data_IF_298919816268
#
_entry.id   IF_298919816268
#
_cell.length_a   1.000
_cell.length_b   1.000
_cell.length_c   1.000
_cell.angle_alpha   90.00
_cell.angle_beta   90.00
_cell.angle_gamma   90.00
#
_symmetry.space_group_name_H-M   'P 1'
#
loop_
_entity.id
_entity.type
_entity.pdbx_description
1 polymer ?
#
# COMPACT_ATOMS: atom_id res chain seq x y z
N UNK A 1 14.54 32.35 2.49
CA UNK A 1 13.90 31.52 1.65
C UNK A 1 13.61 30.66 2.89
N UNK A 2 12.61 30.02 3.52
CA UNK A 2 11.86 29.74 4.47
C UNK A 2 12.81 28.08 3.84
N UNK A 3 13.29 27.36 5.26
CA UNK A 3 14.01 26.05 4.81
C UNK A 3 12.57 25.01 5.02
N UNK A 4 11.27 24.85 5.48
CA UNK A 4 10.37 24.61 4.71
C UNK A 4 9.84 24.19 3.46
N UNK A 5 10.23 25.92 3.15
CA UNK A 5 9.28 25.59 1.71
C UNK A 5 10.45 24.92 0.84
N UNK A 6 11.70 25.57 1.15
CA UNK A 6 12.92 24.56 0.23
C UNK A 6 12.85 22.92 0.39
N UNK A 7 12.76 22.59 1.52
CA UNK A 7 12.59 21.31 1.63
C UNK A 7 11.28 20.14 1.08
N UNK A 8 9.84 20.72 1.32
CA UNK A 8 8.75 20.98 0.79
C UNK A 8 8.82 20.74 -1.18
N UNK A 9 9.67 21.72 -1.67
CA UNK A 9 9.87 21.85 -3.47
C UNK A 9 10.69 20.41 -3.29
N UNK A 10 11.88 20.16 -2.96
CA UNK A 10 12.60 19.10 -3.40
C UNK A 10 11.69 18.23 -3.05
N UNK A 11 11.41 17.93 -1.76
CA UNK A 11 10.35 16.37 -1.85
C UNK A 11 9.63 16.05 -2.88
N UNK A 12 8.64 17.43 -4.03
CA UNK A 12 7.60 18.08 -4.71
C UNK A 12 8.51 17.63 -5.80
N UNK A 13 9.73 17.65 -6.09
CA UNK A 13 10.16 17.41 -7.36
C UNK A 13 10.71 16.06 -7.17
N UNK A 14 11.19 15.26 -6.16
CA UNK A 14 11.55 13.89 -5.88
C UNK A 14 10.27 13.45 -6.61
N UNK A 15 9.06 13.37 -6.03
CA UNK A 15 7.76 12.40 -6.00
C UNK A 15 7.28 12.59 -7.67
N UNK A 16 7.97 13.61 -8.15
CA UNK A 16 8.05 14.00 -9.73
C UNK A 16 8.73 13.89 -10.22
N UNK A 17 9.90 12.97 -10.02
CA UNK A 17 10.78 12.50 -10.73
C UNK A 17 10.47 10.95 -12.03
N UNK A 18 10.33 11.46 -12.93
CA UNK A 18 9.49 9.50 -14.17
C UNK A 18 10.45 8.90 -13.55
N UNK A 19 11.61 8.20 -13.04
CA UNK A 19 12.33 7.23 -12.28
C UNK A 19 11.68 6.50 -10.69
N UNK A 20 10.91 7.83 -10.34
CA UNK A 20 10.52 7.13 -8.98
C UNK A 20 9.29 6.86 -9.16
N UNK A 21 8.01 7.34 -10.36
CA UNK A 21 7.04 7.03 -10.59
C UNK A 21 6.63 5.20 -11.39
N UNK A 22 7.91 5.13 -11.88
CA UNK A 22 7.84 4.33 -13.11
C UNK A 22 7.97 2.46 -11.97
N UNK A 23 8.38 2.60 -10.75
CA UNK A 23 8.49 1.43 -9.66
C UNK A 23 7.13 1.21 -8.70
N UNK A 24 6.08 2.06 -9.31
CA UNK A 24 4.93 1.41 -8.28
C UNK A 24 3.62 0.59 -9.05
N UNK A 25 3.13 -0.40 -8.39
CA UNK A 25 2.14 -0.93 -8.90
C UNK A 25 0.86 -0.65 -8.30
N UNK A 26 -0.83 -0.31 -8.27
CA UNK A 26 -1.70 0.18 -8.36
C UNK A 26 -2.54 -1.21 -7.86
N UNK A 27 -3.17 -1.57 -6.35
CA UNK A 27 -4.20 -2.08 -6.49
C UNK A 27 -5.03 -1.87 -5.27
N UNK A 28 -6.53 -2.03 -5.21
CA UNK A 28 -7.59 -1.75 -4.48
C UNK A 28 -7.39 -2.91 -3.30
N UNK A 29 -7.13 -2.46 -1.51
CA UNK A 29 -7.74 -3.63 -1.12
C UNK A 29 -8.90 -3.60 -0.12
N UNK A 30 -9.72 -4.08 -0.32
CA UNK A 30 -11.31 -4.26 0.08
C UNK A 30 -11.36 -4.82 1.13
N UNK A 31 -11.77 -4.89 2.35
CA UNK A 31 -12.20 -5.28 3.47
C UNK A 31 -13.45 -5.44 3.30
N UNK A 32 -14.05 -6.84 3.81
CA UNK A 32 -15.56 -6.87 4.22
C UNK A 32 -15.42 -6.92 5.24
N UNK A 33 -15.86 -6.66 6.07
CA UNK A 33 -16.59 -7.77 7.47
C UNK A 33 -18.17 -8.36 7.41
N UNK A 34 -18.08 -9.46 7.04
CA UNK A 34 -19.24 -10.27 7.13
C UNK A 34 -20.20 -10.45 8.23
N UNK A 35 -21.24 -10.45 8.39
CA UNK A 35 -22.09 -11.14 9.90
C UNK A 35 -22.48 -12.41 9.26
N UNK A 36 -22.31 -12.73 10.29
CA UNK A 36 -22.99 -14.59 9.80
C UNK A 36 -24.01 -14.86 11.24
N UNK A 37 -25.04 -15.32 10.84
CA UNK A 37 -26.19 -16.67 11.98
C UNK A 37 -25.30 -17.83 11.23
N UNK A 38 -24.82 -18.42 10.21
CA UNK A 38 -24.14 -19.37 9.74
C UNK A 38 -23.07 -19.50 9.23
N UNK A 39 -21.61 -19.07 9.21
CA UNK A 39 -20.58 -20.09 9.02
C UNK A 39 -19.92 -19.81 10.10
N UNK A 40 -20.47 -21.41 9.95
CA UNK A 40 -19.88 -22.59 10.73
C UNK A 40 -19.02 -23.28 10.34
N UNK A 41 -17.32 -23.13 9.30
CA UNK A 41 -16.86 -24.04 9.04
C UNK A 41 -15.10 -23.10 9.26
N UNK A 42 -14.47 -23.52 10.19
CA UNK A 42 -13.32 -23.62 10.80
C UNK A 42 -12.83 -22.38 11.71
N UNK A 43 -13.73 -21.54 12.42
CA UNK A 43 -12.17 -21.34 13.65
C UNK A 43 -13.09 -21.48 15.09
N UNK A 44 -12.31 -21.55 15.92
CA UNK A 44 -13.14 -21.73 17.14
C UNK A 44 -13.81 -21.16 17.89
N UNK A 45 -14.84 -21.83 18.08
CA UNK A 45 -15.86 -21.18 19.01
C UNK A 45 -15.59 -20.18 20.25
N UNK A 46 -15.29 -18.97 19.74
CA UNK A 46 -15.76 -18.04 20.95
C UNK A 46 -16.69 -16.89 20.27
N UNK A 47 -17.51 -16.45 21.21
CA UNK A 47 -18.65 -16.01 20.95
C UNK A 47 -18.88 -14.56 21.03
N UNK A 48 -18.05 -13.91 20.26
CA UNK A 48 -18.07 -12.99 20.37
C UNK A 48 -16.85 -11.69 19.07
N UNK A 49 -17.02 -12.69 17.94
CA UNK A 49 -16.02 -12.15 16.85
C UNK A 49 -17.01 -12.35 15.07
N UNK A 50 -17.44 -11.52 15.18
CA UNK A 50 -17.64 -11.29 13.51
C UNK A 50 -17.09 -12.07 12.34
N UNK A 51 -17.34 -13.16 11.26
CA UNK A 51 -16.37 -13.52 10.55
C UNK A 51 -16.14 -12.27 9.53
N UNK A 52 -14.43 -11.85 9.11
CA UNK A 52 -13.96 -11.05 8.58
C UNK A 52 -13.57 -11.38 7.20
N UNK A 53 -14.02 -11.10 5.99
CA UNK A 53 -13.01 -11.53 4.52
C UNK A 53 -12.19 -10.24 3.78
N UNK A 54 -11.34 -10.24 3.77
CA UNK A 54 -9.93 -9.41 3.25
C UNK A 54 -10.15 -10.03 2.04
N UNK A 55 -10.51 -8.82 0.87
CA UNK A 55 -10.47 -9.19 -0.85
C UNK A 55 -9.82 -8.52 -1.56
N UNK A 56 -8.36 -8.56 -1.99
CA UNK A 56 -7.30 -7.77 -2.83
C UNK A 56 -7.89 -7.98 -3.96
N UNK A 57 -7.94 -7.03 -5.01
CA UNK A 57 -8.41 -6.59 -6.68
C UNK A 57 -7.05 -6.88 -6.99
N UNK A 58 -6.99 -7.31 -8.43
CA UNK A 58 -6.00 -7.31 -9.71
C UNK A 58 -5.88 -5.95 -9.42
N UNK A 59 -4.17 -6.08 -10.20
CA UNK A 59 -3.50 -4.78 -10.58
C UNK A 59 -4.56 -3.82 -11.50
N UNK A 60 -4.74 -4.70 -12.81
CA UNK A 60 -5.57 -4.16 -14.00
C UNK A 60 -7.17 -3.20 -13.35
N UNK A 61 -7.45 -4.20 -12.04
CA UNK A 61 -8.95 -3.70 -11.67
C UNK A 61 -8.47 -2.01 -10.73
N UNK A 62 -7.39 -2.05 -10.30
CA UNK A 62 -7.24 -1.10 -9.67
C UNK A 62 -6.52 0.47 -10.11
N UNK A 63 -6.01 -0.08 -11.37
CA UNK A 63 -5.38 0.94 -12.30
C UNK A 63 -6.58 1.47 -12.74
N UNK A 64 -7.75 0.89 -13.55
CA UNK A 64 -9.19 1.10 -13.88
C UNK A 64 -9.68 2.19 -13.19
N UNK A 65 -9.97 1.65 -11.84
CA UNK A 65 -10.86 2.48 -10.73
C UNK A 65 -10.39 3.26 -9.86
N UNK A 66 -8.58 3.53 -10.16
CA UNK A 66 -8.09 4.04 -9.02
C UNK A 66 -8.73 5.60 -9.01
N UNK A 67 -9.17 6.77 -10.01
CA UNK A 67 -10.04 8.09 -9.63
C UNK A 67 -11.01 7.87 -9.44
N UNK A 68 -11.81 6.59 -9.65
CA UNK A 68 -13.55 6.60 -9.22
C UNK A 68 -13.40 6.54 -7.78
N UNK A 69 -14.61 7.26 -7.46
CA UNK A 69 -15.21 7.20 -5.98
C UNK A 69 -15.53 5.55 -4.99
N UNK A 70 -15.29 5.72 -4.25
CA UNK A 70 -14.91 4.30 -3.45
C UNK A 70 -16.75 3.63 -3.47
N UNK A 71 -17.47 4.45 -3.58
CA UNK A 71 -18.89 4.14 -3.30
C UNK A 71 -19.32 3.22 -4.77
N UNK A 72 -18.69 4.17 -6.08
CA UNK A 72 -19.01 3.35 -7.22
C UNK A 72 -18.20 2.54 -7.27
N UNK A 73 -16.95 2.12 -6.75
CA UNK A 73 -16.41 0.73 -7.31
C UNK A 73 -16.90 -0.84 -6.15
N UNK A 74 -17.11 -0.22 -4.98
CA UNK A 74 -17.51 -0.92 -3.71
C UNK A 74 -18.74 -1.96 -4.76
N UNK A 75 -20.13 -1.81 -5.03
CA UNK A 75 -20.53 -2.68 -5.95
C UNK A 75 -20.43 -3.47 -7.20
N UNK A 76 -19.32 -2.99 -7.65
CA UNK A 76 -18.85 -3.53 -8.70
C UNK A 76 -17.75 -5.27 -7.82
N UNK A 77 -16.89 -4.56 -7.37
CA UNK A 77 -16.27 -5.82 -6.19
C UNK A 77 -17.18 -6.90 -5.76
N UNK A 78 -18.73 -6.46 -4.59
CA UNK A 78 -19.18 -7.13 -4.53
C UNK A 78 -20.17 -8.27 -5.74
N UNK A 79 -20.39 -7.55 -6.54
CA UNK A 79 -20.60 -8.58 -7.37
C UNK A 79 -19.71 -9.23 -7.90
N UNK A 80 -18.55 -9.01 -7.75
CA UNK A 80 -17.82 -10.01 -8.70
C UNK A 80 -17.20 -10.90 -7.63
N UNK A 81 -17.10 -10.47 -6.07
CA UNK A 81 -17.07 -11.55 -5.19
C UNK A 81 -18.17 -12.81 -5.10
N UNK A 82 -19.48 -12.83 -5.59
CA UNK A 82 -20.70 -13.70 -4.93
C UNK A 82 -20.59 -14.88 -5.82
N UNK A 83 -19.57 -14.40 -7.56
CA UNK A 83 -19.41 -15.10 -8.61
C UNK A 83 -18.15 -16.46 -8.50
N UNK A 84 -17.32 -16.35 -7.75
CA UNK A 84 -16.70 -17.31 -7.31
C UNK A 84 -16.89 -17.89 -5.58
N UNK A 85 -17.61 -17.05 -5.03
CA UNK A 85 -18.27 -17.54 -3.47
C UNK A 85 -19.53 -17.48 -3.74
N UNK A 86 -20.46 -17.88 -4.06
CA UNK A 86 -22.29 -17.99 -4.52
C UNK A 86 -22.86 -17.93 -3.10
N UNK A 87 -23.69 -17.64 -2.29
CA UNK A 87 -23.99 -17.50 -1.29
C UNK A 87 -23.99 -16.84 -0.15
N UNK A 88 -22.66 -16.10 -0.72
CA UNK A 88 -22.19 -15.10 0.70
C UNK A 88 -23.43 -14.28 1.26
N UNK A 89 -23.52 -14.59 2.89
CA UNK A 89 -24.59 -13.30 3.55
C UNK A 89 -24.20 -11.95 3.10
N UNK A 90 -25.20 -10.69 3.71
CA UNK A 90 -24.93 -9.36 3.04
C UNK A 90 -24.19 -8.71 4.47
N UNK A 91 -23.22 -8.15 3.85
CA UNK A 91 -22.19 -7.50 5.18
C UNK A 91 -22.72 -6.73 5.93
N UNK A 92 -22.70 -6.66 6.71
CA UNK A 92 -23.04 -5.60 8.00
C UNK A 92 -21.79 -4.32 8.04
N UNK A 93 -21.22 -4.60 7.41
CA UNK A 93 -20.04 -3.33 7.12
C UNK A 93 -18.85 -3.85 6.14
N UNK A 94 -18.80 -2.81 5.47
CA UNK A 94 -17.88 -2.37 4.33
C UNK A 94 -16.73 -1.61 4.43
N UNK A 95 -15.70 -1.80 4.49
CA UNK A 95 -14.72 -0.78 4.22
C UNK A 95 -13.62 -1.03 2.88
N UNK A 96 -13.82 0.05 2.45
CA UNK A 96 -12.97 0.34 0.95
C UNK A 96 -12.01 0.57 0.88
N UNK A 97 -10.31 0.10 0.92
CA UNK A 97 -8.94 1.34 1.26
C UNK A 97 -8.41 1.09 -0.06
N UNK A 98 -8.45 2.25 -1.01
CA UNK A 98 -7.53 2.57 -2.05
C UNK A 98 -6.17 2.72 -1.82
N UNK A 99 -5.14 1.96 -2.63
CA UNK A 99 -3.87 2.19 -2.23
C UNK A 99 -3.22 2.33 -3.60
N UNK A 100 -3.10 3.82 -4.19
CA UNK A 100 -2.71 4.26 -5.15
C UNK A 100 -1.03 4.15 -5.33
N UNK A 101 -0.44 3.97 -4.13
CA UNK A 101 1.54 2.83 -4.04
C UNK A 101 0.84 1.74 -3.14
N UNK A 102 0.98 0.95 -3.68
CA UNK A 102 0.57 -0.34 -3.13
C UNK A 102 1.66 -1.65 -3.04
N UNK A 103 2.31 -1.75 -4.29
CA UNK A 103 3.62 -2.46 -3.99
C UNK A 103 4.59 -1.78 -4.64
N UNK A 104 5.96 -2.61 -5.18
CA UNK A 104 6.56 -1.51 -5.90
C UNK A 104 7.24 -2.65 -6.89
N UNK A 105 6.93 -2.69 -8.33
CA UNK A 105 7.15 -3.26 -9.40
C UNK A 105 8.92 -3.23 -9.57
N UNK A 106 9.75 -2.43 -9.26
CA UNK A 106 11.15 -2.26 -9.60
C UNK A 106 11.89 -1.40 -8.04
N UNK A 107 12.82 -1.60 -8.06
CA UNK A 107 13.54 -0.46 -6.84
C UNK A 107 14.24 0.75 -7.83
N UNK A 108 14.00 1.77 -7.10
CA UNK A 108 14.78 2.64 -7.92
C UNK A 108 16.51 2.50 -8.00
N UNK A 109 16.47 2.41 -9.52
CA UNK A 109 18.09 2.24 -10.25
C UNK A 109 19.13 2.69 -9.18
N UNK A 110 20.10 2.00 -9.00
CA UNK A 110 21.80 2.33 -8.31
C UNK A 110 21.36 2.70 -6.71
N UNK A 111 20.41 2.46 -6.34
CA UNK A 111 19.84 3.40 -4.81
C UNK A 111 19.61 2.17 -4.41
N UNK A 112 20.29 0.96 -3.83
CA UNK A 112 20.35 -0.17 -3.16
C UNK A 112 19.94 0.37 -1.34
N UNK A 113 18.73 0.28 -1.03
CA UNK A 113 18.09 0.61 0.19
C UNK A 113 17.94 1.97 1.09
N UNK A 114 18.55 2.70 -0.04
CA UNK A 114 18.61 4.33 0.28
C UNK A 114 18.93 5.54 -0.68
N UNK A 115 18.20 6.43 -0.70
CA UNK A 115 19.35 7.70 -1.65
C UNK A 115 19.70 8.84 -0.77
N UNK A 116 20.54 9.08 -0.63
CA UNK A 116 21.14 10.29 -0.13
C UNK A 116 20.88 11.60 -1.23
N UNK A 117 19.81 12.56 -1.13
CA UNK A 117 19.77 13.51 -1.76
C UNK A 117 20.80 14.75 -1.56
N UNK A 118 20.49 15.20 -0.31
CA UNK A 118 21.53 16.55 0.63
C UNK A 118 22.65 15.87 1.51
N UNK A 119 23.61 16.31 1.20
CA UNK A 119 24.62 15.38 1.80
C UNK A 119 24.68 16.67 3.56
N UNK A 120 24.65 17.80 3.49
CA UNK A 120 24.27 19.11 4.73
C UNK A 120 22.95 19.56 4.02
N UNK A 121 22.47 19.81 4.67
CA UNK A 121 21.82 19.43 5.68
C UNK A 121 21.29 17.97 5.55
N UNK A 122 21.62 16.89 6.36
CA UNK A 122 21.61 16.01 5.83
C UNK A 122 20.38 15.52 5.13
N UNK A 123 20.15 14.92 3.61
CA UNK A 123 19.18 14.21 3.72
C UNK A 123 18.65 13.30 2.71
N UNK A 124 17.90 12.23 3.83
CA UNK A 124 17.66 10.64 2.84
C UNK A 124 16.84 10.39 2.83
N UNK A 125 16.19 9.48 1.76
CA UNK A 125 15.14 8.54 1.52
C UNK A 125 15.28 6.94 1.63
N UNK A 126 14.32 6.56 2.36
CA UNK A 126 14.45 5.15 2.07
C UNK A 126 12.82 4.72 2.21
N UNK A 127 12.64 2.69 2.20
CA UNK A 127 11.65 2.61 1.79
C UNK A 127 11.36 1.63 0.94
N UNK A 128 10.59 0.63 1.04
CA UNK A 128 10.69 -0.67 0.29
C UNK A 128 10.48 0.13 -1.59
N UNK A 129 10.19 1.01 -1.97
CA UNK A 129 10.89 1.72 -3.42
C UNK A 129 12.42 1.92 -3.67
N UNK A 130 12.68 0.97 -2.65
CA UNK A 130 14.53 1.19 -2.67
C UNK A 130 14.91 -0.57 -2.59
N UNK A 131 14.26 -1.33 -2.27
CA UNK A 131 14.08 -2.84 -2.41
C UNK A 131 13.37 -3.44 -2.57
N UNK A 132 11.74 -4.07 -2.12
CA UNK A 132 10.88 -4.82 -2.33
C UNK A 132 9.72 -4.60 -1.46
N UNK A 133 8.91 -4.63 -1.91
CA UNK A 133 7.19 -4.26 -1.29
C UNK A 133 7.35 -5.57 0.00
N UNK A 134 7.72 -5.61 0.82
CA UNK A 134 7.47 -7.16 1.77
C UNK A 134 8.59 -6.67 2.91
N UNK A 135 8.09 -7.11 3.93
CA UNK A 135 8.75 -6.93 5.47
C UNK A 135 10.25 -6.57 5.42
N UNK A 136 10.88 -7.44 4.91
CA UNK A 136 12.30 -7.56 4.69
C UNK A 136 13.27 -6.55 3.91
N UNK A 137 12.45 -6.08 2.59
CA UNK A 137 12.49 -5.28 1.97
C UNK A 137 12.71 -3.38 2.83
N UNK A 138 11.57 -3.63 3.97
CA UNK A 138 11.14 -2.63 4.55
C UNK A 138 12.69 -2.30 5.43
N UNK A 139 12.72 -3.21 6.18
CA UNK A 139 13.87 -3.48 7.08
C UNK A 139 15.31 -2.98 6.59
N UNK A 140 15.23 -3.68 5.20
CA UNK A 140 16.86 -3.62 4.67
C UNK A 140 17.06 -2.46 4.31
N UNK A 141 16.09 -1.47 3.88
CA UNK A 141 15.96 0.17 3.58
C UNK A 141 16.34 0.61 5.08
N UNK A 142 15.73 0.36 6.22
CA UNK A 142 15.93 1.36 7.37
C UNK A 142 17.06 1.24 7.63
N UNK A 143 17.91 -0.23 7.56
CA UNK A 143 19.11 -0.60 8.07
C UNK A 143 20.37 0.40 7.21
N UNK A 144 20.08 0.37 6.18
CA UNK A 144 20.65 1.11 4.76
C UNK A 144 20.66 2.76 5.58
N UNK A 145 19.41 2.97 5.82
CA UNK A 145 19.18 4.70 6.10
C UNK A 145 20.16 4.67 7.47
N UNK A 146 20.10 4.05 8.22
CA UNK A 146 20.31 3.94 9.60
C UNK A 146 22.13 4.08 9.51
N UNK A 147 22.75 3.10 8.66
CA UNK A 147 24.16 3.64 8.13
C UNK A 147 24.58 5.09 7.66
N UNK A 148 23.59 5.14 6.69
CA UNK A 148 24.07 6.35 6.50
C UNK A 148 24.60 7.74 7.90
N UNK A 149 23.26 7.84 8.19
CA UNK A 149 22.79 8.73 9.56
C UNK A 149 24.49 8.49 10.44
N UNK A 150 24.63 7.33 10.56
CA UNK A 150 25.93 6.53 11.57
C UNK A 150 26.69 7.52 10.95
N UNK A 151 26.97 7.33 9.71
CA UNK A 151 28.69 8.29 9.33
C UNK A 151 28.37 9.59 9.04
N UNK A 152 27.10 10.41 9.36
CA UNK A 152 27.16 11.59 8.91
C UNK A 152 27.51 12.94 9.99
N UNK A 153 27.79 11.44 11.78
CA UNK A 153 28.11 11.74 12.60
C UNK A 153 29.55 11.69 13.08
#
# INVERSE_FOLDING_TARGET
>A
MDRKCAFLSKTRTFLSDPKLLDCSVYFIVFTVQLYDSCVSLCCAKSAECSPSMVVHTSVPFGVKHLEEAKEQVEPIILVKLNKPLPGLPQPDNIKCQKWRYSLVTSSVADCPGQMTLLPQPLLVCGGDGFTHSNFDGCIESALKMFDVLKSSF
#
